data_IF_270333524806
#
_entry.id   IF_270333524806
#
_cell.length_a   1.000
_cell.length_b   1.000
_cell.length_c   1.000
_cell.angle_alpha   90.00
_cell.angle_beta   90.00
_cell.angle_gamma   90.00
#
_symmetry.space_group_name_H-M   'P 1'
#
loop_
_entity.id
_entity.type
_entity.pdbx_description
1 polymer ?
#
# COMPACT_ATOMS: atom_id res chain seq x y z
N UNK A 1 4.22 -30.84 19.98
CA UNK A 1 4.53 -29.55 18.42
C UNK A 1 3.46 -30.39 17.45
N UNK A 2 2.43 -30.10 16.60
CA UNK A 2 1.86 -30.77 15.41
C UNK A 2 0.69 -30.18 14.77
N UNK A 3 0.06 -30.77 13.99
CA UNK A 3 -1.19 -30.03 13.01
C UNK A 3 -2.43 -30.49 14.37
N UNK A 4 -3.27 -28.89 14.35
CA UNK A 4 -4.15 -28.77 15.74
C UNK A 4 -5.43 -28.36 14.64
N UNK A 5 -6.87 -28.95 14.75
CA UNK A 5 -7.62 -28.46 14.04
C UNK A 5 -8.58 -27.65 15.06
N UNK A 6 -9.04 -26.35 14.73
CA UNK A 6 -9.75 -25.46 16.03
C UNK A 6 -11.29 -25.19 15.12
N UNK A 7 -12.20 -25.57 15.92
CA UNK A 7 -12.98 -25.20 15.12
C UNK A 7 -13.51 -23.77 15.26
N UNK A 8 -13.86 -22.79 14.53
CA UNK A 8 -14.54 -21.48 15.00
C UNK A 8 -15.62 -20.85 13.80
N UNK A 9 -15.86 -20.03 14.79
CA UNK A 9 -17.29 -19.57 13.95
C UNK A 9 -16.61 -18.06 12.80
N UNK A 10 -15.77 -17.72 13.07
CA UNK A 10 -15.01 -16.32 12.19
C UNK A 10 -13.53 -16.70 12.40
N UNK A 11 -13.40 -16.45 11.24
CA UNK A 11 -11.78 -16.04 11.13
C UNK A 11 -11.52 -14.44 9.87
N UNK A 12 -10.52 -13.81 11.17
CA UNK A 12 -9.90 -12.51 10.80
C UNK A 12 -8.58 -12.69 10.18
N UNK A 13 -8.73 -12.59 9.14
CA UNK A 13 -7.32 -12.86 8.35
C UNK A 13 -6.51 -11.33 8.05
N UNK A 14 -5.30 -11.34 9.09
CA UNK A 14 -4.42 -10.07 9.15
C UNK A 14 -3.02 -10.25 9.51
N UNK A 15 -2.88 -11.49 8.31
CA UNK A 15 -0.96 -11.59 8.28
C UNK A 15 -0.91 -10.36 7.81
N UNK A 16 -0.79 -9.06 7.28
CA UNK A 16 0.09 -8.12 6.90
C UNK A 16 0.40 -8.65 5.18
N UNK A 17 1.72 -7.86 5.46
CA UNK A 17 2.58 -8.04 3.72
C UNK A 17 3.81 -8.18 3.82
N UNK A 18 4.36 -8.95 2.35
CA UNK A 18 5.80 -8.78 2.51
C UNK A 18 6.62 -7.55 1.73
N UNK A 19 7.73 -7.12 1.50
CA UNK A 19 8.57 -6.58 0.92
C UNK A 19 8.39 -7.39 -0.48
N UNK A 20 8.59 -6.67 -1.50
CA UNK A 20 8.93 -6.65 -2.62
C UNK A 20 10.50 -7.37 -3.00
N UNK A 21 11.60 -8.43 -3.08
CA UNK A 21 12.11 -9.13 -2.86
C UNK A 21 12.78 -8.95 -4.74
N UNK A 22 13.71 -8.72 -4.87
CA UNK A 22 15.37 -8.80 -5.94
C UNK A 22 14.72 -9.56 -7.05
N UNK A 23 14.12 -10.96 -7.04
CA UNK A 23 13.67 -11.82 -7.37
C UNK A 23 12.26 -11.43 -8.03
N UNK A 24 11.37 -10.90 -7.22
CA UNK A 24 10.24 -10.23 -7.82
C UNK A 24 10.57 -8.68 -9.14
N UNK A 25 11.66 -8.29 -8.28
CA UNK A 25 11.59 -7.09 -9.41
C UNK A 25 12.75 -7.39 -10.55
N UNK A 26 13.05 -8.82 -10.85
CA UNK A 26 13.97 -8.82 -12.10
C UNK A 26 15.60 -7.82 -12.36
N UNK A 27 15.54 -7.34 -11.22
CA UNK A 27 16.72 -6.25 -11.52
C UNK A 27 17.89 -7.53 -12.03
N UNK A 28 18.96 -6.60 -13.39
CA UNK A 28 19.57 -6.97 -13.67
C UNK A 28 21.12 -7.41 -13.15
N UNK A 29 21.91 -7.74 -13.65
CA UNK A 29 23.00 -8.45 -12.86
C UNK A 29 23.55 -9.51 -11.97
N UNK A 30 24.38 -9.11 -11.02
CA UNK A 30 24.81 -10.15 -10.52
C UNK A 30 24.15 -10.66 -9.16
N UNK A 31 23.71 -11.70 -8.52
CA UNK A 31 23.07 -11.58 -7.45
C UNK A 31 24.09 -12.03 -5.66
N UNK A 32 24.87 -10.71 -5.41
CA UNK A 32 26.05 -11.19 -4.52
C UNK A 32 25.35 -10.70 -3.18
N UNK A 33 26.17 -11.15 -1.64
CA UNK A 33 25.73 -10.65 -0.81
C UNK A 33 25.20 -8.62 -0.71
N UNK A 34 24.54 -8.25 0.27
CA UNK A 34 24.72 -6.89 0.37
C UNK A 34 23.10 -6.20 -0.16
N UNK A 35 22.28 -7.31 -0.87
CA UNK A 35 21.27 -7.35 -1.54
C UNK A 35 20.26 -7.26 -0.54
N UNK A 36 19.48 -6.17 0.31
CA UNK A 36 18.78 -6.37 1.23
C UNK A 36 16.94 -5.51 0.69
N UNK A 37 15.80 -6.32 1.10
CA UNK A 37 14.82 -4.86 1.31
C UNK A 37 15.01 -3.94 2.37
N UNK A 38 14.66 -2.58 2.47
CA UNK A 38 14.94 -1.95 3.38
C UNK A 38 14.41 -2.31 4.87
N UNK A 39 12.88 -3.23 4.71
CA UNK A 39 12.18 -3.36 5.97
C UNK A 39 13.52 -4.72 6.66
N UNK A 40 14.36 -5.30 5.91
CA UNK A 40 15.47 -6.37 6.70
C UNK A 40 15.88 -5.31 7.06
N UNK A 41 16.88 -4.30 6.27
CA UNK A 41 17.65 -3.72 7.35
C UNK A 41 17.85 -2.77 8.35
N UNK A 42 16.16 -2.82 7.98
CA UNK A 42 15.63 -1.56 9.54
C UNK A 42 15.69 -2.74 10.40
N UNK A 43 15.60 -4.21 10.51
CA UNK A 43 15.65 -5.13 11.74
C UNK A 43 16.76 -5.40 11.79
N UNK A 44 17.61 -5.62 11.10
CA UNK A 44 19.38 -5.63 11.43
C UNK A 44 19.81 -4.28 11.96
N UNK A 45 19.51 -3.45 11.50
CA UNK A 45 20.33 -2.18 12.37
C UNK A 45 19.78 -1.75 13.32
N UNK A 46 18.20 -2.04 13.77
CA UNK A 46 17.20 -1.30 15.08
C UNK A 46 16.78 -2.61 16.09
N UNK A 47 17.39 -3.84 15.70
CA UNK A 47 16.60 -4.94 16.57
C UNK A 47 17.91 -5.60 16.94
N UNK A 48 18.55 -5.76 15.77
CA UNK A 48 20.02 -7.08 15.78
C UNK A 48 21.46 -6.45 16.29
N UNK A 49 21.43 -4.99 16.06
CA UNK A 49 22.47 -4.14 15.58
C UNK A 49 23.61 -4.28 15.07
N UNK A 50 23.17 -5.29 13.51
CA UNK A 50 24.10 -5.09 12.46
C UNK A 50 23.89 -3.97 11.95
N UNK A 51 24.74 -3.58 11.03
CA UNK A 51 24.85 -3.02 10.02
C UNK A 51 25.24 -3.49 8.68
N UNK A 52 24.03 -3.25 8.08
CA UNK A 52 24.01 -4.34 6.60
C UNK A 52 25.11 -3.83 5.10
N UNK A 53 25.37 -2.68 5.58
CA UNK A 53 26.74 -1.65 4.72
C UNK A 53 27.19 -0.54 4.99
N UNK A 54 28.02 0.27 4.49
CA UNK A 54 28.63 1.88 4.95
C UNK A 54 28.37 2.16 3.36
N UNK A 55 28.40 1.68 2.51
CA UNK A 55 28.11 2.54 1.15
C UNK A 55 26.85 2.62 0.61
N UNK A 56 25.77 2.64 0.58
CA UNK A 56 24.37 2.36 0.40
C UNK A 56 23.81 3.14 -0.56
N UNK A 57 23.11 2.26 -2.05
CA UNK A 57 22.36 2.75 -3.03
C UNK A 57 20.83 2.18 -2.33
N UNK A 58 19.64 2.97 -2.90
CA UNK A 58 18.35 2.75 -2.14
C UNK A 58 17.38 2.65 -3.25
N UNK A 59 16.82 1.66 -3.61
CA UNK A 59 16.03 1.86 -4.93
C UNK A 59 14.66 1.60 -4.48
N UNK A 60 13.94 2.31 -4.63
CA UNK A 60 12.13 3.35 -4.20
C UNK A 60 12.49 4.08 -3.18
N UNK A 61 11.57 5.00 -3.40
CA UNK A 61 11.35 5.82 -2.52
C UNK A 61 10.27 5.98 -1.32
N UNK A 62 9.52 4.76 -1.33
CA UNK A 62 8.70 4.72 -0.73
C UNK A 62 9.15 5.14 0.81
N UNK A 63 8.63 4.55 1.90
CA UNK A 63 8.40 5.82 3.49
C UNK A 63 10.04 4.91 4.19
N UNK A 64 9.49 3.42 4.05
CA UNK A 64 10.42 2.56 4.71
C UNK A 64 12.34 2.64 3.95
N UNK A 65 12.20 2.80 2.78
CA UNK A 65 13.38 3.13 1.71
C UNK A 65 13.82 4.87 2.52
N UNK A 66 12.63 5.54 2.83
CA UNK A 66 13.71 7.16 3.25
C UNK A 66 13.40 6.64 4.38
N UNK A 67 13.10 6.93 5.67
CA UNK A 67 12.85 6.20 6.91
C UNK A 67 14.80 5.77 6.80
N UNK A 68 15.12 4.53 6.09
CA UNK A 68 16.41 3.85 6.11
C UNK A 68 17.42 4.33 5.58
N UNK A 69 17.09 5.62 4.71
CA UNK A 69 18.20 6.32 4.21
C UNK A 69 18.48 7.50 5.16
N UNK A 70 17.69 7.52 6.05
CA UNK A 70 18.17 8.54 7.48
C UNK A 70 18.54 8.01 8.34
N UNK A 71 18.36 6.68 8.49
CA UNK A 71 18.43 5.52 9.95
C UNK A 71 20.16 5.63 9.50
N UNK A 72 20.15 4.46 8.38
CA UNK A 72 21.61 4.34 7.49
C UNK A 72 22.49 5.23 7.99
N UNK A 73 22.58 6.96 7.62
CA UNK A 73 23.32 8.11 7.97
C UNK A 73 23.74 8.34 9.25
N UNK A 74 22.83 7.94 9.90
CA UNK A 74 22.83 8.52 11.74
C UNK A 74 23.77 7.45 12.20
N UNK A 75 23.34 6.08 11.82
CA UNK A 75 24.48 4.97 11.69
C UNK A 75 26.08 5.37 11.23
N UNK A 76 25.81 6.26 10.50
CA UNK A 76 27.33 6.84 9.91
C UNK A 76 27.52 5.74 8.46
N UNK A 77 26.46 5.60 7.96
CA UNK A 77 26.67 4.88 6.39
C UNK A 77 26.65 5.87 5.77
N UNK A 78 27.46 5.68 4.55
CA UNK A 78 27.35 7.18 3.40
C UNK A 78 26.26 6.59 2.30
N UNK A 79 25.12 6.95 3.08
CA UNK A 79 24.23 6.98 1.37
C UNK A 79 24.14 7.76 0.18
N UNK A 80 24.33 7.10 -0.66
CA UNK A 80 24.88 7.95 -1.87
C UNK A 80 23.53 8.77 -2.30
N UNK A 81 22.52 7.90 -2.47
CA UNK A 81 21.06 8.02 -3.72
C UNK A 81 20.24 7.18 -3.16
N UNK A 82 19.06 7.89 -3.43
CA UNK A 82 17.83 7.24 -3.43
C UNK A 82 16.94 7.36 -4.83
N UNK A 83 17.07 5.93 -5.86
CA UNK A 83 16.15 6.09 -7.18
C UNK A 83 15.49 5.84 -6.48
N UNK A 84 13.85 6.44 -7.60
CA UNK A 84 12.61 6.20 -7.61
C UNK A 84 12.93 5.87 -9.58
N UNK A 85 11.86 4.89 -9.87
CA UNK A 85 11.22 4.50 -11.06
C UNK A 85 10.19 5.43 -11.36
N UNK A 86 9.30 5.67 -10.77
CA UNK A 86 8.04 6.86 -11.14
C UNK A 86 8.95 8.53 -10.90
N UNK A 87 8.38 9.36 -11.95
CA UNK A 87 8.72 11.13 -11.81
C UNK A 87 8.01 11.25 -10.87
N UNK A 88 7.45 10.52 -9.55
CA UNK A 88 7.41 11.29 -8.02
C UNK A 88 7.73 10.16 -6.73
N UNK A 89 7.85 10.31 -5.82
CA UNK A 89 8.38 10.04 -4.83
C UNK A 89 7.02 9.38 -3.98
N UNK A 90 6.98 7.77 -3.64
CA UNK A 90 6.23 6.93 -2.85
C UNK A 90 6.01 7.11 -1.64
N UNK A 91 7.13 7.89 -0.87
CA UNK A 91 6.89 8.07 0.42
C UNK A 91 6.61 9.85 1.02
N UNK A 92 5.60 9.89 1.95
CA UNK A 92 5.22 10.66 2.51
C UNK A 92 6.03 12.47 2.35
N UNK A 93 5.54 13.75 1.78
CA UNK A 93 6.29 14.27 2.16
C UNK A 93 7.28 14.74 2.69
N UNK A 94 6.97 14.51 3.97
CA UNK A 94 7.33 15.15 5.49
C UNK A 94 8.88 14.12 5.53
N UNK A 95 8.55 12.80 5.02
CA UNK A 95 9.73 11.30 5.15
C UNK A 95 10.62 12.31 3.83
N UNK A 96 10.72 12.80 2.77
CA UNK A 96 11.26 13.25 1.96
C UNK A 96 12.27 14.33 2.49
N UNK A 97 11.42 15.28 3.00
CA UNK A 97 12.23 16.40 3.89
C UNK A 97 13.30 16.16 4.96
N UNK A 98 12.72 15.25 5.86
CA UNK A 98 13.27 14.85 7.31
C UNK A 98 14.41 13.67 7.23
N UNK A 99 14.55 13.23 5.95
CA UNK A 99 14.84 11.57 5.56
C UNK A 99 15.64 11.84 4.39
N UNK A 100 16.10 12.62 3.71
CA UNK A 100 16.42 13.52 2.38
C UNK A 100 17.29 14.50 2.56
N UNK A 101 16.80 15.71 2.43
CA UNK A 101 17.09 17.07 2.39
C UNK A 101 17.79 17.67 3.67
N UNK A 102 17.15 16.79 4.72
CA UNK A 102 18.06 17.27 6.49
C UNK A 102 19.77 16.81 6.01
N UNK A 103 19.75 15.54 4.99
CA UNK A 103 20.60 14.60 5.45
C UNK A 103 21.87 15.00 3.94
N UNK A 104 21.24 15.76 3.17
CA UNK A 104 22.16 16.36 1.60
C UNK A 104 21.50 14.97 0.64
N UNK A 105 20.89 14.03 1.45
CA UNK A 105 20.93 12.28 0.07
C UNK A 105 20.16 13.05 -0.98
N UNK A 106 20.54 12.65 -1.95
CA UNK A 106 19.86 12.89 -3.59
C UNK A 106 19.22 11.77 -3.94
N UNK A 107 17.63 12.75 -4.40
CA UNK A 107 16.42 11.55 -5.15
C UNK A 107 16.54 12.10 -6.33
N UNK A 108 16.45 10.78 -7.01
CA UNK A 108 16.62 10.34 -8.43
C UNK A 108 15.07 10.21 -8.59
N UNK A 109 14.43 10.68 -9.20
CA UNK A 109 13.44 10.24 -9.67
C UNK A 109 13.34 9.84 -11.03
N UNK A 110 12.63 9.26 -12.03
CA UNK A 110 12.61 8.45 -13.23
C UNK A 110 13.92 7.88 -13.35
N UNK A 111 14.20 6.71 -12.39
CA UNK A 111 15.70 6.16 -12.51
C UNK A 111 15.51 4.59 -12.07
N UNK A 112 16.14 3.72 -12.54
CA UNK A 112 16.22 2.51 -11.94
C UNK A 112 17.78 2.19 -11.83
N UNK A 113 17.69 0.43 -11.44
CA UNK A 113 18.83 -0.03 -11.31
C UNK A 113 19.11 -1.09 -13.29
N UNK A 114 19.99 -0.74 -13.58
CA UNK A 114 20.33 -1.76 -14.73
C UNK A 114 21.60 -2.67 -14.24
N UNK A 115 22.67 -2.52 -13.89
CA UNK A 115 23.35 -3.67 -13.12
C UNK A 115 23.74 -3.48 -12.25
N UNK A 116 23.98 -4.55 -11.77
CA UNK A 116 24.76 -4.96 -10.06
C UNK A 116 26.41 -5.62 -10.75
N UNK A 117 27.44 -4.83 -9.96
CA UNK A 117 28.29 -5.23 -10.01
C UNK A 117 28.95 -6.38 -8.88
N UNK A 118 29.98 -7.11 -8.79
CA UNK A 118 30.24 -7.78 -7.68
C UNK A 118 29.61 -9.76 -7.75
N UNK A 119 30.56 -10.50 -7.58
CA UNK A 119 30.05 -11.29 -7.55
C UNK A 119 29.88 -12.40 -5.79
N UNK A 120 30.82 -12.11 -4.81
CA UNK A 120 30.48 -12.11 -3.53
C UNK A 120 29.71 -11.12 -2.76
N UNK A 121 30.42 -9.92 -3.21
CA UNK A 121 29.42 -9.20 -2.62
C UNK A 121 29.06 -7.54 -3.37
N UNK A 122 28.45 -6.80 -3.42
CA UNK A 122 27.91 -5.91 -4.50
C UNK A 122 29.24 -4.48 -3.84
N UNK A 123 30.14 -4.18 -5.19
CA UNK A 123 30.75 -3.47 -5.27
C UNK A 123 30.20 -2.23 -6.58
N UNK A 124 29.21 -2.15 -6.41
CA UNK A 124 28.88 -1.26 -7.20
C UNK A 124 27.29 -1.50 -7.97
N UNK A 125 26.57 -0.25 -8.32
CA UNK A 125 24.86 -0.38 -8.99
C UNK A 125 25.23 0.62 -10.13
N UNK A 126 24.57 0.52 -11.02
CA UNK A 126 24.44 1.21 -12.41
C UNK A 126 22.82 1.61 -11.71
N UNK A 127 22.74 3.06 -12.18
CA UNK A 127 21.67 3.15 -12.80
C UNK A 127 21.53 4.26 -13.69
N UNK A 128 20.24 3.89 -14.15
CA UNK A 128 19.65 4.67 -15.38
C UNK A 128 18.80 5.61 -15.37
N UNK A 129 18.52 6.79 -15.78
CA UNK A 129 17.31 7.29 -16.12
C UNK A 129 15.94 6.46 -17.15
N UNK A 130 14.89 6.33 -16.87
CA UNK A 130 13.85 5.90 -17.62
C UNK A 130 12.48 6.70 -18.55
N UNK A 131 11.94 6.48 -19.72
CA UNK A 131 11.62 6.80 -19.79
C UNK A 131 9.89 6.95 -19.68
N UNK A 132 9.16 7.25 -20.26
CA UNK A 132 7.46 7.24 -19.86
C UNK A 132 6.61 5.71 -19.83
N UNK A 133 7.61 5.11 -20.44
CA UNK A 133 7.61 3.81 -20.40
C UNK A 133 8.19 2.59 -19.53
N UNK A 134 8.49 3.38 -18.78
CA UNK A 134 9.78 2.59 -17.53
C UNK A 134 10.64 2.05 -18.11
N UNK A 135 11.59 2.28 -19.43
CA UNK A 135 12.08 2.01 -20.27
C UNK A 135 13.33 2.27 -19.67
N UNK A 136 14.82 1.76 -19.26
CA UNK A 136 16.42 2.19 -19.45
C UNK A 136 16.81 3.16 -20.69
N UNK A 137 16.82 4.83 -20.89
CA UNK A 137 17.06 5.30 -21.64
C UNK A 137 18.62 4.70 -21.61
N UNK A 138 19.14 4.30 -23.13
CA UNK A 138 20.81 4.46 -22.99
C UNK A 138 21.75 5.51 -23.30
N UNK A 139 22.68 5.37 -22.32
CA UNK A 139 24.27 6.83 -22.51
C UNK A 139 23.55 7.32 -21.61
N UNK A 140 22.49 7.33 -20.39
CA UNK A 140 21.91 7.90 -19.37
C UNK A 140 22.48 6.85 -17.65
N UNK A 141 23.41 5.85 -18.30
CA UNK A 141 24.41 5.42 -16.95
C UNK A 141 25.43 5.92 -15.94
N UNK A 142 24.84 5.89 -14.59
CA UNK A 142 25.48 6.43 -13.68
C UNK A 142 25.64 5.65 -12.68
N UNK A 143 27.58 4.95 -12.94
CA UNK A 143 27.58 4.14 -11.57
C UNK A 143 28.02 4.70 -9.94
N UNK A 144 27.68 4.02 -8.94
CA UNK A 144 27.65 4.08 -8.06
C UNK A 144 28.74 2.96 -7.22
N UNK A 145 29.93 3.02 -6.78
CA UNK A 145 30.13 2.31 -5.76
C UNK A 145 29.97 2.10 -4.86
N UNK A 146 29.43 1.13 -3.97
CA UNK A 146 28.69 0.73 -3.32
C UNK A 146 28.59 -0.60 -2.40
N UNK A 147 28.78 -0.80 -1.58
CA UNK A 147 28.70 -2.07 -0.41
C UNK A 147 27.09 -2.64 -0.62
N UNK A 148 26.56 -1.69 -0.66
CA UNK A 148 24.65 -2.67 0.18
C UNK A 148 24.19 -1.74 -1.21
N UNK A 149 22.71 -2.44 -1.44
CA UNK A 149 21.70 -2.22 -2.30
C UNK A 149 20.72 -2.55 -1.17
N UNK A 150 19.80 -1.29 -1.18
CA UNK A 150 18.25 -1.72 -0.39
C UNK A 150 17.27 -1.38 -1.48
N UNK A 151 16.42 -2.25 -1.67
CA UNK A 151 15.23 -1.89 -1.78
C UNK A 151 13.48 -1.67 -1.21
N UNK A 152 13.38 -0.67 -1.41
CA UNK A 152 11.81 0.08 -1.32
C UNK A 152 11.05 0.10 -2.36
N UNK A 153 10.30 -1.34 -3.09
CA UNK A 153 9.56 -1.15 -4.27
C UNK A 153 8.90 -2.01 -4.08
N UNK A 154 7.62 -1.86 -2.74
CA UNK A 154 6.28 -2.00 -2.66
C UNK A 154 6.01 -2.87 -1.73
N UNK A 155 5.37 -3.25 -1.53
CA UNK A 155 4.38 -4.12 -0.59
C UNK A 155 3.88 -5.48 -1.40
N UNK A 156 4.12 -6.65 -0.89
CA UNK A 156 2.72 -7.41 -1.70
C UNK A 156 1.73 -8.17 -0.62
N UNK A 157 0.76 -7.82 -0.36
CA UNK A 157 -0.02 -8.84 0.77
C UNK A 157 -0.04 -10.14 0.66
N UNK A 158 -0.50 -10.91 2.02
CA UNK A 158 0.21 -11.93 2.27
C UNK A 158 -1.05 -12.72 2.26
N UNK A 159 -1.78 -12.61 0.98
CA UNK A 159 -3.01 -13.81 0.70
C UNK A 159 -2.58 -15.19 -0.47
N UNK A 160 -1.83 -15.58 -0.05
CA UNK A 160 -1.66 -16.80 -0.41
C UNK A 160 -2.48 -18.15 0.02
N UNK A 161 -2.77 -18.02 1.12
CA UNK A 161 -3.41 -18.72 2.39
C UNK A 161 -4.77 -18.22 1.45
N UNK A 162 -5.33 -17.26 1.94
CA UNK A 162 -6.43 -16.38 1.58
C UNK A 162 -7.12 -17.21 -0.04
N UNK A 163 -6.67 -17.05 -0.84
CA UNK A 163 -6.40 -17.61 -2.09
C UNK A 163 -7.16 -19.22 -2.01
N UNK A 164 -6.45 -19.76 -1.14
CA UNK A 164 -6.51 -21.50 -0.63
C UNK A 164 -8.24 -21.34 -0.11
N UNK A 165 -8.29 -20.44 0.63
CA UNK A 165 -9.84 -20.33 1.19
C UNK A 165 -10.76 -20.27 0.87
N UNK A 166 -10.81 -19.78 -0.52
CA UNK A 166 -12.01 -19.68 -1.58
C UNK A 166 -11.75 -17.59 -1.81
N UNK A 167 -11.01 -16.93 -0.60
CA UNK A 167 -11.50 -15.51 -0.87
C UNK A 167 -11.00 -15.37 -2.47
N UNK A 168 -12.39 -13.81 -2.59
CA UNK A 168 -11.59 -13.31 -3.87
C UNK A 168 -11.01 -12.29 -3.54
N UNK A 169 -9.69 -12.29 -4.45
CA UNK A 169 -9.27 -10.47 -4.46
C UNK A 169 -9.26 -9.57 -5.20
N UNK A 170 -8.89 -8.58 -5.34
CA UNK A 170 -8.95 -7.33 -6.15
C UNK A 170 -7.74 -7.20 -6.72
N UNK A 171 -7.86 -7.04 -8.05
CA UNK A 171 -6.41 -7.21 -9.16
C UNK A 171 -5.55 -5.98 -8.70
N UNK A 172 -6.06 -4.99 -7.95
CA UNK A 172 -5.45 -4.12 -7.81
C UNK A 172 -4.53 -3.57 -6.34
N UNK A 173 -5.40 -4.43 -5.35
CA UNK A 173 -4.50 -4.11 -4.13
C UNK A 173 -4.15 -5.36 -4.07
N UNK A 174 -4.15 -6.39 -4.67
CA UNK A 174 -3.81 -7.93 -4.52
C UNK A 174 -4.53 -8.42 -2.75
N UNK A 175 -5.50 -7.54 -2.87
CA UNK A 175 -6.20 -8.18 -1.01
C UNK A 175 -7.37 -8.32 -1.15
N UNK A 176 -7.98 -9.27 -0.21
CA UNK A 176 -9.40 -9.38 -0.11
C UNK A 176 -10.54 -8.33 -0.71
N UNK A 177 -11.30 -9.04 -1.32
CA UNK A 177 -12.57 -7.96 -1.73
C UNK A 177 -13.60 -8.09 -0.39
N UNK A 178 -14.00 -7.00 -0.30
CA UNK A 178 -14.55 -7.00 0.81
C UNK A 178 -15.91 -6.00 1.14
N UNK A 179 -16.61 -5.86 1.62
CA UNK A 179 -17.64 -5.20 2.23
C UNK A 179 -17.79 -3.95 3.71
N UNK A 180 -18.72 -3.09 3.67
CA UNK A 180 -18.84 -2.41 4.67
C UNK A 180 -18.01 -3.16 6.12
N UNK A 181 -18.62 -4.48 6.40
CA UNK A 181 -17.86 -4.92 7.38
C UNK A 181 -16.87 -6.06 7.64
N UNK A 182 -15.96 -5.36 6.62
CA UNK A 182 -14.96 -6.10 6.23
C UNK A 182 -14.85 -7.00 6.00
N UNK A 183 -16.00 -8.30 5.93
CA UNK A 183 -16.40 -9.16 4.96
C UNK A 183 -16.11 -9.59 4.37
N UNK A 184 -15.50 -10.70 3.94
CA UNK A 184 -14.96 -11.23 2.14
C UNK A 184 -15.87 -11.92 1.75
N UNK A 185 -16.11 -12.43 1.04
CA UNK A 185 -16.98 -13.21 -0.31
C UNK A 185 -17.11 -14.67 0.51
N UNK A 186 -16.01 -15.12 1.39
CA UNK A 186 -16.31 -16.48 2.57
C UNK A 186 -16.99 -16.08 3.92
N UNK A 187 -18.53 -16.41 4.21
CA UNK A 187 -18.97 -15.87 5.28
C UNK A 187 -18.31 -16.43 6.29
N UNK A 188 -18.30 -15.31 7.55
CA UNK A 188 -17.79 -15.33 8.64
C UNK A 188 -15.80 -14.97 8.18
N UNK A 189 -15.50 -15.09 7.33
CA UNK A 189 -14.34 -14.48 7.06
C UNK A 189 -13.81 -12.95 7.02
N UNK A 190 -13.16 -12.60 7.70
CA UNK A 190 -12.97 -10.79 7.67
C UNK A 190 -11.10 -10.52 7.50
N UNK A 191 -11.27 -9.56 6.75
CA UNK A 191 -9.67 -9.35 6.56
C UNK A 191 -9.63 -7.60 6.98
N UNK A 192 -8.37 -7.26 7.95
CA UNK A 192 -7.92 -6.05 8.13
C UNK A 192 -6.46 -5.80 7.74
N UNK A 193 -5.76 -4.51 7.96
CA UNK A 193 -4.55 -4.35 7.87
C UNK A 193 -3.72 -4.35 6.31
N UNK A 194 -2.68 -4.76 6.45
CA UNK A 194 -1.73 -4.62 5.21
C UNK A 194 -2.11 -5.93 4.66
N UNK A 195 -2.78 -6.90 4.88
CA UNK A 195 -3.27 -8.11 3.89
C UNK A 195 -4.44 -7.76 2.99
N UNK A 196 -4.96 -6.41 3.48
CA UNK A 196 -6.29 -6.08 2.63
C UNK A 196 -6.07 -4.70 1.68
N UNK A 197 -5.38 -3.71 2.39
CA UNK A 197 -4.31 -3.00 1.58
C UNK A 197 -3.58 -2.51 2.35
N UNK A 198 -2.65 -2.06 1.48
CA UNK A 198 -1.25 -1.13 2.48
C UNK A 198 -1.54 0.00 3.04
N UNK A 199 -1.36 0.49 3.99
CA UNK A 199 -1.90 1.59 4.68
C UNK A 199 -0.64 2.38 4.85
N UNK A 200 -1.04 3.53 4.77
CA UNK A 200 0.46 4.79 5.10
C UNK A 200 0.53 4.55 7.11
N UNK A 201 -0.23 4.47 7.68
CA UNK A 201 -0.60 4.82 9.18
C UNK A 201 -0.83 3.76 9.82
N UNK A 202 -0.29 3.42 11.00
CA UNK A 202 -0.36 2.61 11.93
C UNK A 202 -1.83 2.61 12.55
N UNK A 203 -1.86 3.70 12.90
CA UNK A 203 -3.55 4.09 13.13
C UNK A 203 -4.57 3.87 12.81
N UNK A 204 -4.77 3.72 10.93
CA UNK A 204 -5.46 3.11 9.73
C UNK A 204 -5.59 1.91 10.35
N UNK A 205 -4.62 1.06 10.17
CA UNK A 205 -4.76 -0.54 10.85
C UNK A 205 -5.14 -0.55 11.93
N UNK A 206 -4.98 -0.06 12.77
CA UNK A 206 -6.11 -0.23 14.34
C UNK A 206 -7.37 0.35 13.96
N UNK A 207 -7.33 1.35 13.37
CA UNK A 207 -9.14 1.27 13.00
C UNK A 207 -9.75 0.05 12.25
N UNK A 208 -9.17 0.00 11.84
CA UNK A 208 -9.64 -1.13 10.54
C UNK A 208 -9.62 -2.78 11.37
N UNK A 209 -8.80 -2.59 12.20
CA UNK A 209 -8.54 -3.93 13.17
C UNK A 209 -9.89 -4.20 13.99
N UNK A 210 -10.29 -2.79 14.22
CA UNK A 210 -10.92 -2.66 15.41
C UNK A 210 -12.33 -3.08 14.95
N UNK A 211 -12.45 -2.48 13.88
CA UNK A 211 -14.06 -2.67 12.74
C UNK A 211 -14.03 -4.07 12.72
N UNK A 212 -13.39 -4.87 11.80
CA UNK A 212 -13.21 -5.94 11.59
C UNK A 212 -13.28 -6.90 13.24
N UNK A 213 -12.74 -6.56 14.00
CA UNK A 213 -13.36 -7.62 15.29
C UNK A 213 -14.27 -7.18 15.80
N UNK A 214 -15.07 -6.01 15.55
CA UNK A 214 -16.34 -5.91 16.27
C UNK A 214 -17.55 -7.22 15.44
N UNK A 215 -17.04 -6.56 13.70
CA UNK A 215 -18.14 -7.20 13.13
C UNK A 215 -17.99 -8.56 13.21
N UNK A 216 -17.28 -9.29 13.35
CA UNK A 216 -16.56 -10.66 14.31
C UNK A 216 -17.09 -11.10 14.75
N UNK A 217 -17.49 -10.15 15.59
CA UNK A 217 -18.55 -10.39 17.21
C UNK A 217 -19.67 -10.31 17.14
N UNK A 218 -20.02 -9.66 16.29
CA UNK A 218 -21.50 -9.26 15.75
C UNK A 218 -22.08 -10.39 14.94
N UNK A 219 -21.74 -10.68 14.19
CA UNK A 219 -21.39 -12.14 13.28
C UNK A 219 -21.68 -13.49 13.87
N UNK A 220 -20.95 -13.55 14.90
CA UNK A 220 -20.80 -14.57 16.26
C UNK A 220 -22.00 -14.61 16.89
N UNK A 221 -22.77 -13.74 17.50
CA UNK A 221 -23.32 -13.15 18.57
C UNK A 221 -24.93 -13.51 17.62
N UNK A 222 -24.99 -12.64 16.26
CA UNK A 222 -26.34 -12.94 15.66
C UNK A 222 -26.16 -14.64 14.74
N UNK A 223 -25.39 -15.70 15.34
CA UNK A 223 -25.26 -16.80 14.63
C UNK A 223 -25.10 -17.10 13.08
N UNK A 224 -24.61 -16.16 12.24
CA UNK A 224 -24.18 -15.60 11.32
C UNK A 224 -25.32 -15.25 10.38
N UNK A 225 -26.50 -15.01 10.79
CA UNK A 225 -27.80 -14.70 9.85
C UNK A 225 -27.47 -13.07 9.76
N UNK A 226 -27.24 -13.00 8.28
CA UNK A 226 -27.38 -11.85 7.85
C UNK A 226 -28.68 -11.16 7.66
N UNK A 227 -29.18 -10.08 7.69
CA UNK A 227 -30.58 -9.77 7.82
C UNK A 227 -30.07 -9.57 5.69
N UNK A 228 -31.22 -10.05 5.25
CA UNK A 228 -30.96 -10.05 3.76
C UNK A 228 -32.33 -8.87 2.81
N UNK A 229 -32.57 -8.01 3.92
CA UNK A 229 -33.39 -6.58 4.20
C UNK A 229 -33.01 -5.63 3.54
N UNK A 230 -31.05 -5.86 3.33
CA UNK A 230 -30.55 -4.24 2.82
C UNK A 230 -30.28 -4.31 1.48
N UNK A 231 -30.17 -2.77 0.83
CA UNK A 231 -29.79 -2.65 -0.17
C UNK A 231 -27.81 -2.56 -0.58
N UNK A 232 -28.22 -3.83 -1.37
CA UNK A 232 -26.44 -3.84 -1.51
C UNK A 232 -26.45 -2.77 -2.66
N UNK A 233 -24.60 -2.05 -2.39
CA UNK A 233 -24.38 -0.63 -3.28
C UNK A 233 -23.36 -1.19 -3.25
N UNK A 234 -22.96 -0.88 -5.04
CA UNK A 234 -21.37 -1.11 -5.49
C UNK A 234 -20.33 -0.02 -5.25
N UNK A 235 -19.22 0.22 -4.63
CA UNK A 235 -18.66 1.59 -4.44
C UNK A 235 -17.58 0.90 -6.29
N UNK A 236 -18.07 2.05 -6.82
CA UNK A 236 -17.02 1.87 -8.45
C UNK A 236 -15.87 3.14 -7.79
N UNK A 237 -14.19 2.92 -8.26
CA UNK A 237 -13.24 4.03 -8.54
C UNK A 237 -13.35 3.98 -10.24
N UNK A 238 -13.40 5.54 -10.10
CA UNK A 238 -12.68 5.84 -11.96
C UNK A 238 -12.66 7.52 -11.77
N UNK A 239 -12.23 7.97 -12.45
CA UNK A 239 -11.80 9.14 -12.57
C UNK A 239 -10.24 9.53 -12.07
N UNK A 240 -9.51 8.53 -12.18
CA UNK A 240 -8.09 8.99 -11.34
C UNK A 240 -8.28 8.21 -9.40
N UNK A 241 -9.14 7.31 -9.28
CA UNK A 241 -8.99 6.79 -8.19
C UNK A 241 -9.13 5.10 -8.81
N UNK A 242 -7.78 4.58 -8.28
CA UNK A 242 -7.70 3.38 -8.20
C UNK A 242 -8.64 1.92 -7.68
N UNK A 243 -8.26 1.80 -6.66
CA UNK A 243 -9.22 1.14 -6.08
C UNK A 243 -10.41 1.47 -4.64
N UNK A 244 -11.03 1.33 -4.18
CA UNK A 244 -11.67 1.31 -2.91
C UNK A 244 -11.85 0.10 -2.33
N UNK A 245 -11.90 0.62 -1.14
CA UNK A 245 -12.02 -0.20 0.62
C UNK A 245 -13.00 0.59 1.12
N UNK A 246 -14.27 -0.42 1.86
CA UNK A 246 -14.78 -1.40 1.04
C UNK A 246 -15.36 -1.41 -0.21
N UNK A 247 -15.44 -2.19 -1.25
CA UNK A 247 -16.06 -2.56 -2.37
C UNK A 247 -17.85 -2.15 -2.71
N UNK A 248 -18.34 -2.67 -1.23
CA UNK A 248 -19.80 -2.64 -1.72
C UNK A 248 -20.49 -2.28 0.03
N UNK A 249 -21.09 -1.92 -0.49
CA UNK A 249 -22.09 -1.21 1.04
C UNK A 249 -23.19 -1.75 1.23
N UNK A 250 -23.93 -2.68 2.49
CA UNK A 250 -24.86 -3.21 2.27
C UNK A 250 -25.85 -2.25 3.36
N UNK A 251 -26.43 -1.77 3.01
CA UNK A 251 -27.21 -0.58 4.25
C UNK A 251 -28.01 -1.03 5.14
N UNK A 252 -28.43 -1.89 5.51
CA UNK A 252 -28.83 -2.85 6.64
C UNK A 252 -27.83 -3.24 7.48
N UNK A 253 -26.46 -4.14 7.49
CA UNK A 253 -25.49 -3.87 8.31
C UNK A 253 -24.96 -2.62 8.19
N UNK A 254 -24.72 -2.19 7.88
CA UNK A 254 -23.50 -0.95 7.82
C UNK A 254 -23.92 -0.12 9.27
N UNK A 255 -22.96 0.26 9.47
CA UNK A 255 -22.73 1.18 11.21
C UNK A 255 -23.86 2.38 10.33
N UNK A 256 -23.78 3.84 11.12
CA UNK A 256 -23.85 5.21 11.24
C UNK A 256 -23.24 5.79 9.83
N UNK A 257 -22.00 5.54 9.56
CA UNK A 257 -21.28 5.69 8.44
C UNK A 257 -20.04 4.72 8.31
N UNK A 258 -19.55 4.41 7.07
CA UNK A 258 -18.57 3.94 6.57
C UNK A 258 -17.46 4.66 6.29
N UNK A 259 -16.00 4.52 6.90
CA UNK A 259 -15.20 4.80 5.87
C UNK A 259 -15.04 3.97 4.63
N UNK A 260 -15.11 5.00 3.56
CA UNK A 260 -14.19 4.45 2.22
C UNK A 260 -12.80 4.73 1.43
N UNK A 261 -11.85 3.75 2.17
CA UNK A 261 -10.52 4.56 2.03
C UNK A 261 -9.89 3.86 0.09
N UNK A 262 -9.25 4.97 0.03
CA UNK A 262 -8.43 4.51 -1.78
C UNK A 262 -7.05 5.48 -1.74
N UNK A 263 -6.88 5.05 -3.00
CA UNK A 263 -5.15 5.63 -3.54
C UNK A 263 -6.03 6.24 -5.06
N UNK A 264 -5.15 7.56 -5.21
CA UNK A 264 -5.11 7.97 -6.81
C UNK A 264 -4.36 7.49 -7.79
N UNK A 265 -4.05 7.56 -9.02
CA UNK A 265 -3.34 6.63 -9.73
C UNK A 265 -1.95 7.65 -10.14
N UNK A 266 -2.23 9.01 -9.88
CA UNK A 266 -1.24 10.30 -10.40
C UNK A 266 -1.50 11.22 -9.31
N UNK A 267 0.06 12.29 -9.61
CA UNK A 267 -0.42 13.44 -8.57
C UNK A 267 -1.53 14.32 -9.12
N UNK A 268 -2.66 15.00 -8.44
CA UNK A 268 -3.28 15.67 -8.91
C UNK A 268 -3.25 17.09 -8.11
N UNK A 269 -3.12 18.00 -8.33
CA UNK A 269 -3.35 19.46 -8.13
C UNK A 269 -4.56 20.54 -8.24
N UNK A 270 -4.90 21.05 -6.67
CA UNK A 270 -6.30 21.52 -7.14
C UNK A 270 -7.57 21.01 -7.59
N UNK A 271 -7.32 19.73 -7.04
CA UNK A 271 -8.49 18.72 -7.56
C UNK A 271 -9.78 19.00 -6.44
N UNK A 272 -10.75 18.12 -6.95
CA UNK A 272 -12.20 17.62 -5.96
C UNK A 272 -11.78 16.07 -5.71
N UNK A 273 -12.31 15.42 -4.51
CA UNK A 273 -12.90 14.62 -4.69
C UNK A 273 -14.44 14.56 -4.58
N UNK A 274 -14.97 13.84 -5.76
CA UNK A 274 -16.52 13.79 -5.92
C UNK A 274 -17.01 12.19 -5.22
N UNK A 275 -18.19 12.31 -4.83
CA UNK A 275 -18.67 10.62 -4.71
C UNK A 275 -20.29 11.77 -4.82
N UNK A 276 -20.45 10.18 -5.38
CA UNK A 276 -21.98 10.65 -6.46
C UNK A 276 -22.36 8.91 -5.65
N UNK A 277 -23.80 9.07 -5.72
CA UNK A 277 -24.69 8.11 -5.71
C UNK A 277 -26.06 7.63 -6.35
N UNK A 278 -25.67 6.86 -7.85
CA UNK A 278 -25.66 7.12 -9.27
C UNK A 278 -25.76 8.25 -9.36
N UNK A 279 -26.39 9.44 -9.77
CA UNK A 279 -26.23 10.48 -10.32
C UNK A 279 -26.10 11.81 -9.54
N UNK A 280 -26.34 11.25 -8.65
CA UNK A 280 -26.76 12.35 -7.09
C UNK A 280 -25.84 12.52 -6.52
N UNK A 281 -25.09 13.53 -6.89
CA UNK A 281 -23.83 14.01 -5.79
C UNK A 281 -24.12 14.04 -4.67
N UNK A 282 -23.31 13.39 -3.86
CA UNK A 282 -23.46 13.48 -2.37
C UNK A 282 -22.43 14.28 -1.29
N UNK A 283 -21.16 14.14 -1.94
CA UNK A 283 -19.92 15.10 -1.48
C UNK A 283 -18.98 15.51 -2.72
N UNK A 284 -18.20 16.73 -2.51
CA UNK A 284 -17.32 17.51 -3.47
C UNK A 284 -16.70 18.35 -2.87
N UNK A 285 -15.84 17.62 -2.19
CA UNK A 285 -14.57 18.43 -1.42
C UNK A 285 -13.54 18.44 -1.66
N UNK A 286 -12.90 20.03 -2.03
CA UNK A 286 -11.75 20.36 -2.49
C UNK A 286 -10.47 19.90 -1.61
N UNK A 287 -9.37 19.23 -2.68
CA UNK A 287 -7.62 18.93 -1.86
C UNK A 287 -7.14 19.71 -2.92
N UNK A 288 -5.74 20.53 -2.29
CA UNK A 288 -4.72 20.92 -2.46
C UNK A 288 -3.86 20.46 -3.56
N UNK A 289 -4.03 18.97 -2.77
CA UNK A 289 -2.55 17.89 -3.65
C UNK A 289 -3.17 16.61 -3.34
N UNK A 290 -3.38 15.59 -4.09
CA UNK A 290 -3.17 14.27 -3.53
C UNK A 290 -1.92 13.70 -4.36
N UNK A 291 -1.27 12.89 -4.39
CA UNK A 291 -0.07 11.85 -4.68
C UNK A 291 -0.46 10.16 -4.17
N UNK A 292 -0.41 9.34 -5.20
CA UNK A 292 -0.63 7.70 -5.50
C UNK A 292 0.49 7.38 -4.03
N UNK A 293 0.88 7.41 -3.40
CA UNK A 293 1.63 7.53 -2.30
C UNK A 293 1.13 7.55 -0.84
N UNK A 294 0.38 8.35 -1.07
CA UNK A 294 -1.13 8.87 0.14
C UNK A 294 -2.46 8.12 0.19
N UNK A 295 -2.73 7.46 1.44
CA UNK A 295 -4.39 7.32 1.04
C UNK A 295 -5.33 8.38 1.28
N UNK A 296 -6.00 8.25 0.22
CA UNK A 296 -7.51 8.95 1.07
C UNK A 296 -8.42 8.60 1.46
N UNK A 297 -9.79 8.73 2.01
CA UNK A 297 -10.64 8.88 2.52
C UNK A 297 -11.71 9.36 2.48
N UNK A 298 -12.98 8.86 1.96
CA UNK A 298 -14.34 9.37 2.22
C UNK A 298 -15.39 8.93 3.50
N UNK A 299 -16.19 9.62 4.29
CA UNK A 299 -17.28 9.28 4.98
C UNK A 299 -18.17 8.84 4.31
N UNK A 300 -18.90 7.78 4.21
CA UNK A 300 -20.37 7.96 3.74
C UNK A 300 -21.50 7.78 4.71
N UNK A 301 -22.06 8.67 5.08
CA UNK A 301 -23.18 8.62 5.96
C UNK A 301 -24.59 7.67 5.54
N UNK A 302 -25.05 6.74 6.38
CA UNK A 302 -26.20 5.74 6.35
C UNK A 302 -27.64 6.52 5.97
N UNK A 303 -27.79 7.40 6.66
CA UNK A 303 -28.93 8.76 6.26
C UNK A 303 -28.78 8.76 4.45
N UNK A 304 -27.80 9.00 4.51
CA UNK A 304 -27.64 9.62 3.20
C UNK A 304 -28.30 8.22 1.98
N UNK A 305 -28.00 7.72 2.15
CA UNK A 305 -27.93 6.47 1.37
C UNK A 305 -29.46 5.65 1.18
N UNK A 306 -29.96 5.62 2.98
CA UNK A 306 -31.41 4.91 2.76
C UNK A 306 -32.38 5.84 1.63
N UNK A 307 -31.89 7.28 1.97
CA UNK A 307 -32.98 8.18 1.58
C UNK A 307 -33.46 8.59 0.09
N UNK A 308 -31.84 7.51 -0.73
CA UNK A 308 -32.47 7.42 -2.30
C UNK A 308 -33.29 6.22 -2.72
N UNK A 309 -34.03 6.01 -3.06
CA UNK A 309 -34.85 5.61 -3.60
C UNK A 309 -33.88 4.38 -4.68
N UNK A 310 -33.81 3.26 -4.11
CA UNK A 310 -33.11 1.85 -5.03
C UNK A 310 -31.88 2.43 -5.38
N UNK A 311 -30.69 2.76 -4.34
CA UNK A 311 -29.19 3.13 -4.88
C UNK A 311 -28.69 1.97 -5.22
N UNK A 312 -27.93 1.99 -6.32
CA UNK A 312 -27.37 1.37 -7.06
C UNK A 312 -26.01 1.27 -6.99
N UNK A 313 -24.92 2.05 -6.99
CA UNK A 313 -23.47 2.44 -7.18
C UNK A 313 -23.40 3.98 -6.50
N UNK A 314 -21.71 3.50 -5.70
CA UNK A 314 -21.51 4.94 -5.31
C UNK A 314 -20.41 4.84 -6.36
N UNK A 315 -20.30 6.03 -6.54
CA UNK A 315 -18.67 5.97 -7.60
C UNK A 315 -18.12 7.64 -6.52
N UNK A 316 -16.59 6.67 -6.49
CA UNK A 316 -15.67 7.82 -6.30
C UNK A 316 -14.45 8.19 -7.32
N UNK A 317 -14.50 9.25 -7.49
CA UNK A 317 -13.76 10.19 -8.50
C UNK A 317 -13.04 11.20 -8.15
N UNK A 318 -12.20 11.36 -8.76
CA UNK A 318 -11.63 13.24 -8.74
C UNK A 318 -11.45 13.75 -10.13
N UNK A 319 -11.77 14.93 -9.61
CA UNK A 319 -12.52 16.12 -11.17
C UNK A 319 -11.28 17.50 -10.21
N UNK A 320 -11.16 17.69 -12.01
CA UNK A 320 -9.79 18.77 -12.30
C UNK A 320 -10.92 19.94 -11.39
N UNK A 321 -10.47 21.29 -11.22
CA UNK A 321 -10.76 22.36 -10.51
C UNK A 321 -11.06 23.16 -11.75
#
# INVERSE_FOLDING_TARGET
DGLFHIAAKTVILAMGCRERARGALNIPGYRPAGIFSAGTAQRLVNIEGYMPGRKVVILGSGDIGLIMARRMTLEGAKVQVVAELMPYSGGLKRNIVQCLDDFNIPLKLSHTVVDIKGRERVEGITLAQVDEHNKPIDGTEEFYECDTLLLSCGLIPENEISKTAGVELNPVTSGPVVNESLETNVPGVFACGNVLHVHDLVDYVSEEATAAGRHAAEYVKNGGDKSDDGKEISITATGGVRYTVPSTINTAQMDDTVTVRFRVGAVYKNCYIAVYLDDKQLQHRKHPVMAPGEMEQVVLKKKQLIETENPRTITIKIEEA
#
